data_IF_674281388456
#
_entry.id   IF_674281388456
#
_cell.length_a   1.000
_cell.length_b   1.000
_cell.length_c   1.000
_cell.angle_alpha   90.00
_cell.angle_beta   90.00
_cell.angle_gamma   90.00
#
_symmetry.space_group_name_H-M   'P 1'
#
loop_
_entity.id
_entity.type
_entity.pdbx_description
1 polymer ?
#
# COMPACT_ATOMS: atom_id res chain seq x y z
N UNK A 1 15.65 -36.38 -13.54
CA UNK A 1 15.21 -34.90 -13.46
C UNK A 1 13.94 -34.48 -14.40
N UNK A 2 13.23 -34.58 -13.02
CA UNK A 2 11.94 -34.19 -14.23
C UNK A 2 11.73 -32.86 -13.78
N UNK A 3 10.87 -32.69 -15.20
CA UNK A 3 10.24 -31.70 -15.94
C UNK A 3 9.57 -31.29 -15.20
N UNK A 4 9.07 -30.27 -14.03
CA UNK A 4 7.92 -30.07 -13.84
C UNK A 4 7.67 -28.95 -14.88
N UNK A 5 6.37 -29.28 -15.07
CA UNK A 5 5.66 -28.70 -15.91
C UNK A 5 4.24 -27.95 -14.88
N UNK A 6 4.76 -26.37 -15.40
CA UNK A 6 4.11 -25.54 -14.61
C UNK A 6 2.90 -25.31 -15.61
N UNK A 7 1.91 -25.47 -15.25
CA UNK A 7 0.57 -24.95 -15.77
C UNK A 7 0.45 -23.78 -15.26
N UNK A 8 0.65 -22.29 -15.15
CA UNK A 8 0.59 -21.71 -15.11
C UNK A 8 -0.82 -20.76 -15.22
N UNK A 9 -1.74 -20.39 -14.89
CA UNK A 9 -3.27 -19.80 -15.27
C UNK A 9 -2.56 -18.16 -15.23
N UNK A 10 -2.74 -18.43 -16.50
CA UNK A 10 -2.18 -16.58 -17.07
C UNK A 10 -2.39 -15.81 -16.21
N UNK A 11 -3.58 -15.81 -15.73
CA UNK A 11 -3.67 -13.94 -15.25
C UNK A 11 -3.88 -13.96 -13.56
N UNK A 12 -3.06 -15.21 -13.31
CA UNK A 12 -3.35 -15.69 -11.94
C UNK A 12 -1.89 -15.34 -10.78
N UNK A 13 -1.91 -14.95 -9.67
CA UNK A 13 -0.16 -14.49 -9.25
C UNK A 13 -0.35 -15.14 -7.90
N UNK A 14 1.18 -15.80 -7.77
CA UNK A 14 0.81 -16.11 -6.43
C UNK A 14 1.95 -15.24 -5.89
N UNK A 15 1.56 -14.73 -4.70
CA UNK A 15 2.84 -14.03 -4.63
C UNK A 15 3.48 -14.19 -3.01
N UNK A 16 4.97 -13.77 -3.16
CA UNK A 16 5.52 -13.79 -2.08
C UNK A 16 5.24 -14.09 -0.91
N UNK A 17 5.14 -14.67 0.07
CA UNK A 17 4.40 -14.55 1.51
C UNK A 17 5.36 -13.13 1.96
N UNK A 18 6.78 -13.33 1.72
CA UNK A 18 6.99 -12.16 2.65
C UNK A 18 7.12 -10.54 1.99
N UNK A 19 7.00 -11.00 0.46
CA UNK A 19 6.33 -9.49 0.22
C UNK A 19 4.95 -8.66 0.71
N UNK A 20 3.74 -10.07 1.00
CA UNK A 20 2.47 -9.65 1.46
C UNK A 20 2.83 -9.05 2.63
N UNK A 21 4.03 -9.66 3.79
CA UNK A 21 3.88 -9.33 4.60
C UNK A 21 4.49 -7.68 4.68
N UNK A 22 5.74 -7.25 4.21
CA UNK A 22 6.11 -6.37 3.76
C UNK A 22 5.12 -5.13 3.86
N UNK A 23 4.35 -5.36 2.79
CA UNK A 23 3.13 -4.02 1.93
C UNK A 23 1.81 -4.47 3.34
N UNK A 24 1.64 -5.32 3.80
CA UNK A 24 0.77 -5.34 4.77
C UNK A 24 1.08 -4.49 5.66
N UNK A 25 2.50 -4.57 6.22
CA UNK A 25 2.49 -3.68 7.54
C UNK A 25 2.52 -1.73 6.59
N UNK A 26 2.49 -1.71 5.60
CA UNK A 26 2.68 -0.44 4.90
C UNK A 26 1.15 0.15 4.42
N UNK A 27 0.24 -0.97 4.05
CA UNK A 27 -0.99 -0.96 3.48
C UNK A 27 -2.13 -1.44 4.40
N UNK A 28 -1.90 -1.77 5.51
CA UNK A 28 -2.96 -2.59 6.77
C UNK A 28 -3.84 -3.86 6.36
N UNK A 29 -3.39 -4.02 4.81
CA UNK A 29 -4.45 -5.44 4.78
C UNK A 29 -3.89 -6.45 4.11
N UNK A 30 -3.94 -7.71 3.94
CA UNK A 30 -3.66 -8.35 2.76
C UNK A 30 -4.02 -8.27 1.72
N UNK A 31 -5.27 -7.77 1.56
CA UNK A 31 -6.11 -7.39 0.53
C UNK A 31 -5.70 -6.57 -0.29
N UNK A 32 -4.58 -5.22 0.82
CA UNK A 32 -4.59 -4.15 0.07
C UNK A 32 -3.02 -4.27 -0.66
N UNK A 33 -2.25 -5.42 0.24
CA UNK A 33 -1.29 -5.75 -0.04
C UNK A 33 -1.07 -6.62 -1.25
N UNK A 34 -2.03 -7.51 -1.98
CA UNK A 34 -1.88 -8.32 -2.60
C UNK A 34 -2.23 -7.19 -4.14
N UNK A 35 -3.55 -6.31 -3.69
CA UNK A 35 -3.75 -5.65 -4.86
C UNK A 35 -2.37 -4.50 -5.53
N UNK A 36 -2.04 -4.02 -4.86
CA UNK A 36 -0.55 -3.63 -4.75
C UNK A 36 0.64 -4.29 -5.54
N UNK A 37 0.67 -5.16 -4.94
CA UNK A 37 1.84 -6.05 -5.77
C UNK A 37 1.15 -6.32 -7.06
N UNK A 38 0.16 -6.78 -7.28
CA UNK A 38 -0.21 -7.39 -8.38
C UNK A 38 -0.59 -6.10 -9.62
N UNK A 39 -0.94 -4.59 -9.30
CA UNK A 39 -0.87 -3.85 -10.09
C UNK A 39 0.51 -3.32 -10.22
N UNK A 40 1.84 -3.44 -9.43
CA UNK A 40 3.33 -3.57 -9.77
C UNK A 40 3.45 -4.37 -10.34
N UNK A 41 3.25 -5.27 -10.64
CA UNK A 41 3.59 -6.48 -11.77
C UNK A 41 3.03 -6.48 -12.80
N UNK A 42 1.53 -6.69 -12.72
CA UNK A 42 0.72 -7.05 -14.04
C UNK A 42 0.33 -5.12 -14.58
N UNK A 43 0.61 -4.51 -13.80
CA UNK A 43 0.23 -2.84 -15.16
C UNK A 43 -0.99 -3.06 -14.22
N UNK A 44 -1.70 -1.93 -15.29
CA UNK A 44 -2.88 -1.06 -14.84
C UNK A 44 -3.89 -2.50 -15.76
N UNK A 45 -4.87 -2.31 -14.48
CA UNK A 45 -5.76 -3.48 -14.68
C UNK A 45 -7.05 -3.05 -14.03
N UNK A 46 -7.97 -3.44 -14.38
CA UNK A 46 -9.58 -3.01 -13.80
C UNK A 46 -9.74 -4.02 -12.49
N UNK A 47 -10.76 -4.07 -11.80
CA UNK A 47 -11.24 -4.20 -10.95
C UNK A 47 -11.21 -6.09 -10.69
N UNK A 48 -12.26 -5.92 -11.84
CA UNK A 48 -12.23 -7.36 -12.11
C UNK A 48 -11.19 -8.39 -12.59
N UNK A 49 -9.99 -7.77 -13.58
CA UNK A 49 -9.11 -8.35 -13.73
C UNK A 49 -8.08 -8.61 -12.44
N UNK A 50 -8.22 -7.87 -11.24
CA UNK A 50 -7.23 -7.74 -10.25
C UNK A 50 -7.86 -9.04 -9.37
N UNK A 51 -9.49 -8.72 -9.09
CA UNK A 51 -9.45 -10.17 -8.32
C UNK A 51 -9.58 -11.11 -9.11
N UNK A 52 -9.74 -11.39 -10.00
CA UNK A 52 -9.13 -12.61 -10.53
C UNK A 52 -7.93 -13.64 -10.67
N UNK A 53 -7.14 -12.18 -10.96
CA UNK A 53 -5.54 -12.43 -11.00
C UNK A 53 -4.60 -12.99 -9.62
N UNK A 54 -5.40 -11.63 -8.54
CA UNK A 54 -4.77 -12.40 -7.33
C UNK A 54 -5.51 -12.68 -6.08
N UNK A 55 -6.78 -13.21 -7.10
CA UNK A 55 -7.49 -14.57 -6.45
C UNK A 55 -7.75 -14.12 -4.99
N UNK A 56 -8.61 -12.56 -5.10
CA UNK A 56 -9.71 -12.23 -4.42
C UNK A 56 -10.90 -12.16 -4.62
N UNK A 57 -11.58 -11.90 -3.57
CA UNK A 57 -13.46 -11.85 -3.58
C UNK A 57 -13.26 -10.11 -4.47
N UNK A 58 -14.41 -10.25 -5.64
CA UNK A 58 -14.32 -8.83 -6.28
C UNK A 58 -14.80 -7.76 -5.17
N UNK A 59 -15.79 -7.94 -4.48
CA UNK A 59 -16.49 -7.02 -3.52
C UNK A 59 -15.27 -6.43 -2.08
N UNK A 60 -14.40 -7.10 -2.30
CA UNK A 60 -13.51 -7.11 -1.58
C UNK A 60 -12.50 -6.19 -2.10
N UNK A 61 -12.07 -6.34 -3.28
CA UNK A 61 -11.25 -5.97 -4.08
C UNK A 61 -12.05 -3.96 -4.54
N UNK A 62 -12.63 -4.36 -4.94
CA UNK A 62 -13.69 -2.75 -5.03
C UNK A 62 -13.60 -2.02 -3.80
N UNK A 63 -13.63 -2.76 -2.71
CA UNK A 63 -13.73 -2.06 -1.11
C UNK A 63 -12.20 -1.36 -0.87
N UNK A 64 -11.08 -2.22 -1.06
CA UNK A 64 -9.96 -1.99 -1.16
C UNK A 64 -9.52 -0.97 -2.08
N UNK A 65 -9.39 -1.29 -3.64
CA UNK A 65 -9.45 -0.14 -4.34
C UNK A 65 -10.09 1.29 -4.17
N UNK A 66 -11.44 1.54 -3.69
CA UNK A 66 -12.10 2.92 -3.07
C UNK A 66 -11.19 3.02 -1.94
N UNK A 67 -10.78 2.60 -0.97
CA UNK A 67 -9.74 3.24 0.01
C UNK A 67 -8.32 3.36 -0.67
N UNK A 68 -7.59 2.52 -1.66
CA UNK A 68 -6.13 2.89 -1.63
C UNK A 68 -6.78 4.27 -2.79
N UNK A 69 -7.36 4.62 -3.62
CA UNK A 69 -7.99 5.62 -4.45
C UNK A 69 -7.89 6.69 -3.56
N UNK A 70 -8.42 6.46 -2.51
CA UNK A 70 -8.74 7.76 -1.56
C UNK A 70 -7.35 8.24 -1.31
N UNK A 71 -6.48 7.57 -0.43
CA UNK A 71 -5.24 7.35 -0.12
C UNK A 71 -4.68 7.74 -0.90
N UNK A 72 -4.54 7.64 -2.44
CA UNK A 72 -3.26 8.04 -3.07
C UNK A 72 -2.12 6.45 -3.40
N UNK A 73 -2.98 5.60 -2.75
CA UNK A 73 -1.91 4.75 -3.04
C UNK A 73 -1.86 4.09 -4.59
N UNK A 74 -3.20 3.82 -4.94
CA UNK A 74 -3.74 3.92 -6.57
C UNK A 74 -4.09 4.95 -7.20
N UNK A 75 -3.55 4.73 -8.57
CA UNK A 75 -5.07 6.06 -9.19
C UNK A 75 -6.15 4.95 -10.00
N UNK A 76 -6.71 5.85 -10.71
CA UNK A 76 -7.64 5.39 -12.06
C UNK A 76 -8.15 6.07 -12.88
N UNK A 77 -8.55 5.75 -13.82
CA UNK A 77 -8.69 5.97 -14.79
C UNK A 77 -9.89 5.51 -15.47
N UNK A 78 -10.71 6.64 -16.12
CA UNK A 78 -12.36 5.83 -16.63
C UNK A 78 -11.77 5.46 -18.24
N UNK A 79 -12.15 4.00 -18.62
CA UNK A 79 -11.81 3.90 -19.57
C UNK A 79 -13.04 3.24 -21.11
N UNK A 80 -12.69 4.64 -21.81
CA UNK A 80 -14.00 4.50 -22.72
C UNK A 80 -14.14 3.74 -23.57
N UNK A 81 -15.18 2.40 -23.64
CA UNK A 81 -15.26 1.19 -24.50
C UNK A 81 -16.33 1.97 -25.01
N UNK A 82 -16.50 1.63 -26.23
CA UNK A 82 -17.65 2.12 -26.90
C UNK A 82 -18.71 0.90 -27.06
N UNK A 83 -19.92 1.01 -26.96
CA UNK A 83 -20.93 0.00 -27.31
C UNK A 83 -21.01 -0.86 -25.54
N UNK A 84 -20.24 -0.33 -24.95
CA UNK A 84 -20.83 -0.81 -23.58
C UNK A 84 -21.41 0.20 -22.47
N UNK A 85 -22.13 -0.45 -21.95
CA UNK A 85 -23.41 0.56 -21.07
C UNK A 85 -22.64 1.82 -19.95
N UNK A 86 -21.22 0.57 -19.27
CA UNK A 86 -20.90 1.37 -18.61
C UNK A 86 -18.96 1.02 -18.41
N UNK A 87 -18.42 2.00 -18.81
CA UNK A 87 -17.19 1.85 -18.37
C UNK A 87 -16.41 2.05 -17.42
N UNK A 88 -15.52 0.92 -17.56
CA UNK A 88 -14.92 0.29 -16.30
C UNK A 88 -13.69 1.25 -15.94
N UNK A 89 -12.97 1.58 -14.75
CA UNK A 89 -11.83 1.74 -14.27
C UNK A 89 -10.83 1.05 -14.64
N UNK A 90 -9.74 1.82 -14.88
CA UNK A 90 -8.62 1.05 -14.64
C UNK A 90 -7.75 1.70 -13.91
N UNK A 91 -6.95 0.41 -12.71
CA UNK A 91 -6.27 1.32 -12.11
C UNK A 91 -4.83 0.76 -11.70
N UNK A 92 -3.97 1.47 -11.44
CA UNK A 92 -2.40 1.80 -11.18
C UNK A 92 -2.15 2.38 -10.10
N UNK A 93 -0.88 1.33 -9.68
CA UNK A 93 -0.41 1.56 -8.64
C UNK A 93 0.88 2.28 -8.65
N UNK A 94 1.02 3.40 -7.40
CA UNK A 94 2.19 4.22 -7.69
C UNK A 94 3.33 3.26 -7.52
N UNK A 95 4.32 3.84 -7.84
CA UNK A 95 5.69 3.36 -7.38
C UNK A 95 6.28 2.82 -6.03
N UNK A 96 6.80 2.32 -5.71
CA UNK A 96 7.20 2.02 -4.36
C UNK A 96 7.63 3.17 -3.51
N UNK A 97 8.50 4.00 -4.61
CA UNK A 97 9.05 5.24 -4.03
C UNK A 97 8.08 5.90 -3.71
N UNK A 98 7.24 6.54 -4.55
CA UNK A 98 6.27 7.17 -4.14
C UNK A 98 5.43 6.44 -2.81
N UNK A 99 4.96 6.03 -2.92
CA UNK A 99 4.31 5.00 -2.01
C UNK A 99 5.23 5.51 -0.54
N UNK A 100 6.67 5.22 -0.95
CA UNK A 100 7.58 5.31 0.55
C UNK A 100 6.96 6.69 0.76
N UNK A 101 7.19 7.90 -0.07
CA UNK A 101 7.04 9.04 0.13
C UNK A 101 5.43 9.66 0.90
N UNK A 102 4.54 9.00 0.38
CA UNK A 102 3.62 9.00 0.81
C UNK A 102 2.88 8.64 2.39
N UNK A 103 3.92 7.22 3.16
CA UNK A 103 3.84 7.02 4.27
C UNK A 103 4.99 7.84 5.19
N UNK A 104 5.72 8.16 4.61
CA UNK A 104 7.18 8.70 5.72
C UNK A 104 6.43 9.86 6.81
N UNK A 105 5.21 10.88 6.10
CA UNK A 105 4.56 11.36 7.02
C UNK A 105 3.92 10.90 7.66
N UNK A 106 2.86 9.91 7.71
CA UNK A 106 2.24 8.88 8.35
C UNK A 106 2.81 8.48 9.37
N UNK A 107 3.70 7.94 9.16
CA UNK A 107 4.85 7.40 10.08
C UNK A 107 4.95 8.06 11.49
N UNK A 108 5.88 9.22 10.56
CA UNK A 108 6.53 10.25 11.33
C UNK A 108 5.39 10.24 12.68
N UNK A 109 4.19 10.62 12.18
CA UNK A 109 2.97 11.36 12.80
C UNK A 109 2.36 10.09 13.79
N UNK A 110 2.56 8.81 13.74
CA UNK A 110 2.05 7.78 14.37
C UNK A 110 3.05 7.25 15.41
N UNK A 111 4.42 7.66 14.85
CA UNK A 111 5.72 7.34 15.71
C UNK A 111 5.46 8.61 17.42
N UNK A 112 5.11 9.69 16.77
CA UNK A 112 4.89 10.92 17.24
C UNK A 112 3.98 11.10 18.50
N UNK A 113 2.85 10.61 17.86
CA UNK A 113 1.37 10.04 18.63
C UNK A 113 2.09 9.06 19.65
N UNK A 114 2.44 8.26 19.18
CA UNK A 114 3.06 7.09 20.05
C UNK A 114 3.43 7.55 21.70
N UNK A 115 4.72 8.86 21.02
CA UNK A 115 5.24 8.95 22.49
C UNK A 115 4.63 9.72 23.36
N UNK A 116 3.44 10.52 22.53
CA UNK A 116 3.02 11.10 23.48
C UNK A 116 1.68 10.24 24.33
N UNK A 117 1.45 9.18 23.73
CA UNK A 117 0.29 8.56 24.02
C UNK A 117 -0.30 8.34 25.72
N UNK A 118 0.82 8.56 26.87
CA UNK A 118 0.34 8.75 28.17
C UNK A 118 0.16 10.08 28.30
N UNK A 119 0.33 10.88 27.71
CA UNK A 119 -0.05 12.03 28.24
C UNK A 119 -1.37 12.57 27.32
N UNK A 120 -1.53 11.74 26.34
CA UNK A 120 -3.27 12.10 26.15
C UNK A 120 -4.02 11.61 26.95
N UNK A 121 -3.98 9.74 27.23
CA UNK A 121 -4.10 9.37 28.13
C UNK A 121 -4.30 9.70 29.40
N UNK A 122 -3.37 10.88 29.99
CA UNK A 122 -3.83 11.37 31.54
C UNK A 122 -3.90 13.29 31.33
N UNK A 123 -4.56 13.45 30.38
CA UNK A 123 -5.02 14.88 30.06
C UNK A 123 -6.86 15.00 30.83
N UNK A 124 -6.79 14.89 31.64
CA UNK A 124 -8.24 14.69 32.35
C UNK A 124 -7.50 15.50 33.58
N UNK A 125 -6.47 16.64 33.28
CA UNK A 125 -6.73 17.22 34.64
C UNK A 125 -5.99 16.80 35.39
N UNK A 126 -5.08 15.68 35.31
CA UNK A 126 -4.35 15.05 36.28
C UNK A 126 -2.95 15.77 36.27
N UNK A 127 -2.37 16.47 36.44
CA UNK A 127 -1.14 17.31 36.86
C UNK A 127 0.20 16.07 36.86
N UNK A 128 0.49 15.17 35.82
CA UNK A 128 1.62 14.46 36.32
C UNK A 128 2.67 15.21 35.90
N UNK A 129 3.53 14.73 36.46
CA UNK A 129 4.96 15.47 36.36
C UNK A 129 5.57 14.15 35.44
N UNK A 130 5.99 14.84 33.97
CA UNK A 130 6.37 13.52 33.03
C UNK A 130 7.28 14.23 32.81
N UNK A 131 8.39 13.84 32.07
CA UNK A 131 8.93 14.82 31.35
C UNK A 131 8.88 14.92 29.88
N UNK A 132 9.54 16.02 29.19
CA UNK A 132 8.99 16.17 28.21
C UNK A 132 9.42 15.23 27.47
N UNK A 133 9.08 15.26 26.22
CA UNK A 133 9.56 14.37 24.80
C UNK A 133 10.81 14.06 25.06
N UNK A 134 11.56 13.53 25.12
CA UNK A 134 13.33 13.28 24.89
C UNK A 134 14.05 13.90 23.37
N UNK A 135 13.01 13.39 22.65
CA UNK A 135 12.82 13.27 21.43
C UNK A 135 11.85 13.42 20.30
N UNK A 136 12.15 13.90 19.25
CA UNK A 136 10.53 13.96 18.25
C UNK A 136 11.54 13.21 16.84
N UNK A 137 10.62 12.47 16.09
CA UNK A 137 10.90 11.55 15.61
C UNK A 137 10.50 12.18 14.15
N UNK A 138 11.69 12.35 13.25
CA UNK A 138 11.65 12.81 12.50
C UNK A 138 12.22 12.32 10.74
N UNK A 139 11.91 11.77 10.14
CA UNK A 139 12.04 11.01 9.02
C UNK A 139 12.14 11.67 7.27
N UNK A 140 13.88 12.05 7.18
CA UNK A 140 13.74 12.91 6.28
C UNK A 140 14.75 11.80 5.11
N UNK A 141 14.72 12.52 3.78
CA UNK A 141 15.37 12.13 2.44
C UNK A 141 16.81 12.05 2.55
N UNK A 142 16.84 10.58 2.54
CA UNK A 142 18.62 10.64 2.68
C UNK A 142 19.09 11.77 1.36
N UNK A 143 20.33 12.22 1.87
CA UNK A 143 21.36 12.50 0.66
C UNK A 143 21.84 12.32 -0.19
N UNK A 144 21.37 12.37 -1.49
CA UNK A 144 21.94 11.63 -2.71
C UNK A 144 23.07 10.73 -2.47
N UNK A 145 22.84 9.78 -2.45
CA UNK A 145 24.16 9.38 -2.65
C UNK A 145 25.37 9.77 -3.71
N UNK A 146 26.56 9.76 -3.31
CA UNK A 146 27.68 9.92 -4.58
C UNK A 146 27.45 8.74 -5.57
N UNK A 147 27.01 9.11 -6.54
CA UNK A 147 27.45 7.97 -7.65
C UNK A 147 28.29 7.55 -7.65
N UNK A 148 29.08 7.56 -6.84
CA UNK A 148 30.62 7.32 -6.90
C UNK A 148 30.79 5.95 -7.49
N UNK A 149 30.00 5.49 -6.90
CA UNK A 149 30.57 3.89 -7.57
C UNK A 149 30.34 3.56 -8.40
N UNK A 150 30.58 3.31 -9.18
CA UNK A 150 30.10 3.16 -10.23
C UNK A 150 31.03 3.06 -10.56
#
# INVERSE_FOLDING_TARGET
MTKEIHVKIPDREDFDEALVNLMKFFLDTETKAKIYLYLRKRGRSTSQEIAKGANLYPSSVREALAEMTKSGVVTREKLEVEGVGKNPYVYEAIPPKELAKLKVKSMEQRLNDLFNLDRHLRDEGRELSHPRLPFKIKIEKAKKAEEKER
#
